data_IF_544984833473
#
_entry.id   IF_544984833473
#
_cell.length_a   1.000
_cell.length_b   1.000
_cell.length_c   1.000
_cell.angle_alpha   90.00
_cell.angle_beta   90.00
_cell.angle_gamma   90.00
#
_symmetry.space_group_name_H-M   'P 1'
#
loop_
_entity.id
_entity.type
_entity.pdbx_description
1 polymer ?
#
# COMPACT_ATOMS: atom_id res chain seq x y z
N UNK A 1 -5.90 -19.35 -32.12
CA UNK A 1 -4.71 -18.93 -31.64
C UNK A 1 -4.71 -18.60 -30.55
N UNK A 2 -4.23 -19.26 -29.45
CA UNK A 2 -4.00 -18.47 -28.23
C UNK A 2 -2.87 -17.98 -27.76
N UNK A 3 -3.20 -16.33 -27.81
CA UNK A 3 -2.37 -15.13 -27.39
C UNK A 3 -1.81 -15.64 -26.00
N UNK A 4 -1.15 -17.04 -25.58
CA UNK A 4 -0.52 -16.50 -24.92
C UNK A 4 0.53 -15.58 -24.52
N UNK A 5 0.23 -14.16 -24.15
CA UNK A 5 1.22 -13.27 -23.68
C UNK A 5 1.97 -13.93 -22.46
N UNK A 6 3.90 -14.08 -23.81
CA UNK A 6 4.78 -13.97 -22.28
C UNK A 6 4.81 -13.17 -21.35
N UNK A 7 4.20 -13.20 -20.42
CA UNK A 7 4.39 -12.67 -19.07
C UNK A 7 5.70 -12.71 -18.77
N UNK A 8 6.76 -12.00 -19.60
CA UNK A 8 8.00 -12.22 -19.36
C UNK A 8 8.32 -11.12 -17.76
N UNK A 9 8.59 -12.10 -17.11
CA UNK A 9 8.94 -11.53 -15.53
C UNK A 9 9.89 -10.65 -15.61
N UNK A 10 9.53 -9.65 -15.85
CA UNK A 10 11.08 -8.31 -15.86
C UNK A 10 11.60 -7.88 -14.40
N UNK A 11 12.35 -8.78 -13.85
CA UNK A 11 12.63 -8.32 -12.41
C UNK A 11 13.43 -6.81 -12.62
N UNK A 12 12.52 -6.00 -12.12
CA UNK A 12 13.28 -4.30 -11.54
C UNK A 12 13.86 -4.40 -10.59
N UNK A 13 15.04 -3.91 -10.60
CA UNK A 13 16.32 -3.84 -9.30
C UNK A 13 16.41 -1.98 -8.86
N UNK A 14 16.61 -2.70 -7.04
CA UNK A 14 17.05 -1.27 -6.52
C UNK A 14 18.47 -1.58 -6.41
N UNK A 15 18.91 -0.49 -6.69
CA UNK A 15 20.51 -0.34 -6.19
C UNK A 15 20.53 0.59 -5.43
N UNK A 16 21.60 0.81 -4.09
CA UNK A 16 22.05 1.56 -3.94
C UNK A 16 23.03 2.87 -4.58
N UNK A 17 23.30 4.06 -3.65
CA UNK A 17 24.57 4.63 -4.35
C UNK A 17 25.85 4.22 -4.32
N UNK A 18 26.20 2.82 -4.01
CA UNK A 18 27.26 2.31 -3.98
C UNK A 18 27.13 1.23 -5.01
N UNK A 19 25.83 1.11 -5.47
CA UNK A 19 25.50 0.17 -7.01
C UNK A 19 25.64 -1.33 -6.19
N UNK A 20 24.87 -1.50 -4.74
CA UNK A 20 24.88 -2.28 -4.40
C UNK A 20 23.22 -2.97 -4.69
N UNK A 21 22.98 -4.03 -4.99
CA UNK A 21 21.69 -4.61 -4.97
C UNK A 21 20.70 -4.69 -3.96
N UNK A 22 19.71 -3.71 -4.02
CA UNK A 22 19.36 -3.70 -2.33
C UNK A 22 17.61 -4.03 -1.96
N UNK A 23 16.73 -4.33 -3.55
CA UNK A 23 16.07 -5.19 -3.47
C UNK A 23 15.35 -5.11 -4.95
N UNK A 24 14.31 -6.38 -5.53
CA UNK A 24 14.49 -6.58 -6.48
C UNK A 24 12.21 -6.80 -6.58
N UNK A 25 12.03 -6.42 -7.23
CA UNK A 25 10.44 -6.82 -7.65
C UNK A 25 10.31 -6.83 -8.88
N UNK A 26 8.88 -7.37 -8.85
CA UNK A 26 7.94 -7.70 -10.94
C UNK A 26 7.10 -6.50 -10.42
N UNK A 27 6.78 -6.38 -12.18
CA UNK A 27 5.22 -5.89 -12.34
C UNK A 27 4.12 -6.49 -12.20
N UNK A 28 2.75 -6.12 -11.63
CA UNK A 28 1.85 -6.59 -11.71
C UNK A 28 0.86 -6.01 -12.27
N UNK A 29 -0.18 -6.15 -12.60
CA UNK A 29 -1.15 -5.15 -13.40
C UNK A 29 -0.86 -3.69 -13.99
N UNK A 30 -0.59 -4.21 -15.36
CA UNK A 30 -0.66 -2.74 -16.04
C UNK A 30 0.82 -1.84 -16.09
N UNK A 31 2.22 -2.67 -15.44
CA UNK A 31 2.77 -1.60 -14.90
C UNK A 31 3.24 -1.45 -13.64
N UNK A 32 2.52 -1.72 -12.62
CA UNK A 32 2.50 -1.34 -11.07
C UNK A 32 3.38 -2.53 -10.75
N UNK A 33 4.31 -2.35 -9.32
CA UNK A 33 4.98 -3.05 -8.57
C UNK A 33 5.14 -2.14 -7.70
N UNK A 34 5.73 -3.24 -6.19
CA UNK A 34 6.09 -2.86 -5.53
C UNK A 34 6.96 -3.49 -4.54
N UNK A 35 8.02 -2.84 -3.62
CA UNK A 35 9.24 -3.27 -2.78
C UNK A 35 8.88 -2.86 -1.98
N UNK A 36 9.69 -3.50 -0.76
CA UNK A 36 10.40 -3.29 0.65
C UNK A 36 11.69 -2.85 1.03
N UNK A 37 12.16 -1.84 1.25
CA UNK A 37 13.35 -1.81 1.35
C UNK A 37 13.46 -1.20 3.20
N UNK A 38 14.66 -1.01 3.62
CA UNK A 38 14.88 -0.52 4.54
C UNK A 38 16.34 0.36 4.44
N UNK A 39 16.14 1.86 4.14
CA UNK A 39 16.94 2.94 3.55
C UNK A 39 17.92 2.90 4.39
N UNK A 40 19.14 2.60 3.93
CA UNK A 40 20.46 3.65 5.02
C UNK A 40 21.13 4.59 4.50
N UNK A 41 20.73 4.55 3.23
CA UNK A 41 21.54 5.78 2.15
C UNK A 41 20.52 6.41 1.64
N UNK A 42 21.28 8.05 1.31
CA UNK A 42 19.99 8.81 0.79
C UNK A 42 19.70 9.02 -0.43
N UNK A 43 19.99 8.11 -1.20
CA UNK A 43 19.93 8.38 -2.86
C UNK A 43 20.31 6.67 -3.21
N UNK A 44 19.19 6.11 -4.20
CA UNK A 44 18.47 4.94 -4.33
C UNK A 44 18.39 5.22 -5.99
N UNK A 45 18.81 4.08 -6.83
CA UNK A 45 18.30 3.66 -8.01
C UNK A 45 17.84 2.61 -8.43
N UNK A 46 16.24 2.78 -9.60
CA UNK A 46 15.63 2.11 -9.58
C UNK A 46 15.69 1.48 -11.30
N UNK A 47 16.56 0.13 -11.54
CA UNK A 47 16.73 -0.06 -13.02
C UNK A 47 15.39 -1.19 -13.25
N UNK A 48 14.89 -0.55 -14.42
CA UNK A 48 13.33 -1.17 -14.89
C UNK A 48 13.73 -2.13 -16.26
N UNK A 49 13.59 -3.17 -16.83
CA UNK A 49 13.64 -3.87 -18.32
C UNK A 49 12.74 -3.74 -18.87
N UNK A 50 12.30 -3.33 -20.00
CA UNK A 50 11.03 -3.11 -20.54
C UNK A 50 11.09 -3.29 -22.30
N UNK A 51 10.52 -3.99 -23.02
CA UNK A 51 11.25 -4.50 -24.20
C UNK A 51 12.44 -4.34 -24.63
N UNK A 52 13.66 -5.33 -23.56
CA UNK A 52 14.69 -5.06 -23.76
C UNK A 52 15.04 -3.79 -23.79
N UNK A 53 14.58 -2.85 -22.86
CA UNK A 53 15.14 -1.71 -23.11
C UNK A 53 15.40 -1.41 -21.36
N UNK A 54 16.63 -0.78 -21.21
CA UNK A 54 16.84 -0.86 -19.89
C UNK A 54 16.04 1.42 -19.23
N UNK A 55 15.43 1.46 -17.99
CA UNK A 55 14.82 2.59 -17.77
C UNK A 55 15.65 2.89 -16.47
N UNK A 56 16.36 3.51 -16.38
CA UNK A 56 16.91 4.23 -15.02
C UNK A 56 16.14 5.42 -14.28
N UNK A 57 15.70 5.31 -13.41
CA UNK A 57 14.76 6.18 -12.34
C UNK A 57 15.82 6.01 -10.82
N UNK A 58 16.11 7.66 -10.87
CA UNK A 58 16.74 7.88 -9.43
C UNK A 58 15.76 8.57 -8.25
N UNK A 59 15.75 7.92 -6.88
CA UNK A 59 15.17 8.92 -5.88
C UNK A 59 15.86 9.19 -4.88
N UNK A 60 15.70 10.07 -4.87
CA UNK A 60 17.18 11.41 -3.73
C UNK A 60 16.22 11.81 -1.94
N UNK A 61 15.09 11.40 -2.22
CA UNK A 61 14.62 12.17 -1.19
C UNK A 61 14.38 11.30 -0.11
N UNK A 62 14.76 10.26 0.81
CA UNK A 62 15.12 9.96 1.53
C UNK A 62 14.88 10.67 2.97
N UNK A 63 13.92 10.49 3.52
CA UNK A 63 13.72 11.26 5.01
C UNK A 63 14.50 9.98 5.99
N UNK A 64 15.55 10.82 6.43
CA UNK A 64 16.50 9.85 7.27
C UNK A 64 15.31 9.62 9.02
N UNK A 65 14.77 10.61 9.22
CA UNK A 65 13.88 10.47 10.68
C UNK A 65 12.10 10.55 10.50
N UNK A 66 11.72 9.89 10.49
CA UNK A 66 9.87 10.13 10.62
C UNK A 66 9.49 8.96 10.95
N UNK A 67 8.06 8.31 10.79
CA UNK A 67 7.05 7.40 11.27
C UNK A 67 6.58 6.13 9.83
N UNK A 68 6.33 5.20 10.25
CA UNK A 68 6.24 4.51 9.72
C UNK A 68 5.00 3.53 9.84
N UNK A 69 4.04 3.56 8.84
CA UNK A 69 2.71 3.00 8.52
C UNK A 69 2.78 1.82 7.81
N UNK A 70 2.78 0.59 8.35
CA UNK A 70 2.31 -0.48 7.09
C UNK A 70 0.92 -1.48 7.59
N UNK A 71 -0.06 -1.18 6.77
CA UNK A 71 -1.17 -1.94 6.22
C UNK A 71 -1.10 -3.35 6.09
N UNK A 72 -1.53 -4.51 6.33
CA UNK A 72 -1.40 -6.01 6.09
C UNK A 72 -2.86 -6.33 6.14
N UNK A 73 -2.99 -7.42 5.38
CA UNK A 73 -4.23 -8.24 5.56
C UNK A 73 -3.51 -9.48 6.47
N UNK A 74 -3.67 -9.61 8.02
CA UNK A 74 -3.54 -10.70 8.58
C UNK A 74 -3.66 -11.71 8.34
N UNK A 75 -5.41 -12.35 7.99
CA UNK A 75 -5.95 -13.05 7.37
C UNK A 75 -7.17 -12.39 6.63
N UNK A 76 -8.34 -13.08 6.06
CA UNK A 76 -9.22 -12.95 5.54
C UNK A 76 -10.46 -12.09 6.01
N UNK A 77 -10.10 -11.94 7.23
CA UNK A 77 -11.21 -11.08 8.49
C UNK A 77 -10.63 -10.66 9.21
N UNK A 78 -9.06 -9.91 9.28
CA UNK A 78 -7.86 -8.94 10.03
C UNK A 78 -7.24 -8.16 9.12
N UNK A 79 -7.27 -6.89 9.82
CA UNK A 79 -5.87 -6.21 9.10
C UNK A 79 -5.14 -6.31 10.49
N UNK A 80 -3.72 -6.23 10.13
CA UNK A 80 -2.78 -5.61 11.23
C UNK A 80 -1.92 -4.12 10.55
N UNK A 81 -1.80 -3.69 11.26
CA UNK A 81 -1.47 -2.69 11.19
C UNK A 81 -0.21 -2.22 12.44
N UNK A 82 1.16 -1.92 11.57
CA UNK A 82 2.04 -1.72 12.26
C UNK A 82 2.62 -0.65 12.07
N UNK A 83 3.27 0.27 13.26
CA UNK A 83 3.64 1.41 13.31
C UNK A 83 4.98 1.69 13.89
N UNK A 84 5.78 2.17 13.22
CA UNK A 84 7.48 2.62 14.00
C UNK A 84 7.95 3.67 13.53
N UNK A 85 8.53 4.39 14.46
CA UNK A 85 9.28 5.47 14.06
C UNK A 85 10.18 5.22 14.28
N UNK A 86 11.33 6.63 13.47
CA UNK A 86 12.89 6.26 13.56
C UNK A 86 13.79 6.53 15.02
N UNK A 87 14.68 5.48 15.51
CA UNK A 87 15.56 5.63 16.78
C UNK A 87 15.45 7.33 17.20
N UNK A 88 16.06 8.14 16.94
CA UNK A 88 16.11 9.52 16.94
C UNK A 88 14.77 10.45 17.20
N UNK A 89 13.61 9.51 17.34
CA UNK A 89 12.44 10.54 17.22
C UNK A 89 12.00 10.43 18.96
N UNK A 90 11.50 10.82 19.40
CA UNK A 90 11.15 10.59 21.21
C UNK A 90 10.21 10.28 21.06
N UNK A 91 9.39 9.19 22.41
CA UNK A 91 8.14 9.11 21.89
C UNK A 91 6.60 10.19 22.16
N UNK A 92 6.00 9.66 20.89
CA UNK A 92 4.89 10.92 21.05
C UNK A 92 4.22 10.00 20.72
N UNK A 93 2.48 10.89 21.54
CA UNK A 93 1.21 10.64 21.21
C UNK A 93 0.51 10.54 20.17
N UNK A 94 0.18 9.57 19.55
CA UNK A 94 -0.26 10.13 17.95
C UNK A 94 -1.62 9.17 17.89
N UNK A 95 -2.51 9.25 17.07
CA UNK A 95 -4.08 8.90 16.28
C UNK A 95 -3.35 8.46 14.94
N UNK A 96 -4.61 6.94 14.98
CA UNK A 96 -4.81 6.48 13.68
C UNK A 96 -6.45 6.73 13.58
N UNK A 97 -6.49 7.03 12.07
CA UNK A 97 -8.19 6.84 11.99
C UNK A 97 -7.64 5.99 10.46
N UNK A 98 -9.17 5.41 10.49
CA UNK A 98 -9.36 4.53 9.49
C UNK A 98 -10.87 5.03 8.68
N UNK A 99 -10.85 5.50 7.87
CA UNK A 99 -11.95 6.03 7.19
C UNK A 99 -12.12 5.17 5.25
N UNK A 100 -13.83 5.93 4.84
CA UNK A 100 -13.75 5.42 3.80
C UNK A 100 -14.99 6.22 3.12
N UNK A 101 -14.85 6.61 1.95
CA UNK A 101 -16.05 7.76 1.35
C UNK A 101 -15.77 9.14 2.59
N UNK A 102 -14.63 9.52 2.83
CA UNK A 102 -15.17 10.56 4.01
C UNK A 102 -15.73 10.01 5.70
N UNK A 103 -15.98 9.25 5.32
CA UNK A 103 -16.56 8.89 7.04
C UNK A 103 -15.75 8.22 8.08
N UNK A 104 -15.23 8.20 8.97
CA UNK A 104 -14.20 7.91 9.64
C UNK A 104 -15.01 6.37 10.50
N UNK A 105 -14.94 5.49 10.11
CA UNK A 105 -15.27 4.39 11.07
C UNK A 105 -14.74 3.78 12.33
N UNK A 106 -13.04 4.11 12.52
CA UNK A 106 -12.34 3.82 13.58
C UNK A 106 -11.23 4.87 13.56
N UNK A 107 -11.01 5.37 15.29
CA UNK A 107 -9.95 6.03 15.47
C UNK A 107 -9.46 5.33 16.86
N UNK A 108 -8.40 5.32 16.72
CA UNK A 108 -7.20 5.47 17.67
C UNK A 108 -6.42 6.01 18.59
N UNK A 109 -6.09 6.61 19.45
CA UNK A 109 -5.04 6.94 20.14
C UNK A 109 -3.65 6.44 21.28
N UNK A 110 -2.79 6.46 20.93
CA UNK A 110 -1.45 5.51 21.13
C UNK A 110 0.18 6.24 21.58
N UNK A 111 0.47 5.78 22.07
CA UNK A 111 1.62 6.40 22.56
C UNK A 111 2.99 5.53 21.54
N UNK A 112 3.29 6.13 20.62
CA UNK A 112 4.17 5.16 20.20
C UNK A 112 5.69 5.35 20.57
N UNK A 113 6.21 4.72 21.53
CA UNK A 113 7.73 4.34 21.87
C UNK A 113 8.77 3.73 21.10
N UNK A 114 9.92 3.45 21.63
CA UNK A 114 11.27 2.84 21.00
C UNK A 114 10.66 1.15 19.99
N UNK A 115 9.76 0.90 20.51
CA UNK A 115 9.46 -0.62 19.95
C UNK A 115 8.13 -0.32 19.34
N UNK A 116 7.61 -1.19 17.88
CA UNK A 116 6.98 -1.25 17.05
C UNK A 116 5.46 -1.24 17.96
N UNK A 117 4.65 -0.18 17.63
CA UNK A 117 3.37 -0.65 17.70
C UNK A 117 2.09 -1.28 17.18
N UNK A 118 2.03 -3.13 17.45
CA UNK A 118 0.78 -3.57 16.20
C UNK A 118 -0.62 -3.67 17.13
N UNK A 119 -1.65 -3.06 16.16
CA UNK A 119 -2.56 -3.50 16.04
C UNK A 119 -3.87 -4.05 15.35
N UNK A 120 -4.88 -5.14 15.58
CA UNK A 120 -5.38 -5.75 14.26
C UNK A 120 -6.43 -4.96 14.61
N UNK A 121 -7.76 -4.87 13.33
CA UNK A 121 -8.59 -4.66 13.50
C UNK A 121 -9.64 -5.20 12.38
N UNK A 122 -10.97 -5.79 12.66
CA UNK A 122 -11.84 -6.44 12.07
C UNK A 122 -12.26 -5.79 10.71
N UNK A 123 -11.82 -6.73 9.77
CA UNK A 123 -12.24 -6.08 8.53
C UNK A 123 -13.70 -6.20 8.29
N UNK A 124 -14.91 -6.90 8.62
CA UNK A 124 -15.87 -6.96 9.21
C UNK A 124 -17.04 -5.87 9.43
N UNK A 125 -16.37 -5.25 10.58
CA UNK A 125 -16.50 -4.02 11.35
C UNK A 125 -16.46 -2.66 9.96
N UNK A 126 -15.87 -2.70 9.02
CA UNK A 126 -15.45 -1.84 8.23
C UNK A 126 -16.41 -1.93 7.02
N UNK A 127 -16.39 -0.70 6.09
CA UNK A 127 -17.38 -0.95 5.41
C UNK A 127 -16.65 -1.66 4.24
N UNK A 128 -17.47 -2.49 3.08
CA UNK A 128 -16.64 -2.68 1.67
C UNK A 128 -15.75 -1.59 1.21
N UNK A 129 -15.00 -1.49 0.44
CA UNK A 129 -14.52 -0.47 -0.92
C UNK A 129 -13.14 0.28 -0.21
N UNK A 130 -12.30 0.97 -0.82
CA UNK A 130 -11.15 1.85 -0.20
C UNK A 130 -11.42 2.25 0.94
N UNK A 131 -10.55 2.05 1.59
CA UNK A 131 -10.16 2.40 3.35
C UNK A 131 -9.13 3.29 3.11
N UNK A 132 -8.89 4.28 4.05
CA UNK A 132 -7.96 4.92 4.00
C UNK A 132 -7.34 4.97 5.58
N UNK A 133 -6.29 4.58 5.81
CA UNK A 133 -5.60 4.81 7.22
C UNK A 133 -4.62 5.85 7.15
N UNK A 134 -5.10 6.53 8.10
CA UNK A 134 -3.93 7.91 8.63
C UNK A 134 -3.66 8.12 9.97
N UNK A 135 -2.20 8.28 9.38
CA UNK A 135 -1.43 8.34 11.06
C UNK A 135 -1.29 9.95 11.53
N UNK A 136 -1.67 10.91 12.76
CA UNK A 136 -1.89 12.12 12.61
C UNK A 136 -0.88 12.20 14.05
N UNK A 137 -0.25 13.17 14.00
CA UNK A 137 0.40 13.67 15.56
C UNK A 137 -0.48 14.69 16.40
N UNK A 138 -0.01 15.25 17.62
CA UNK A 138 -1.39 15.23 18.33
C UNK A 138 -1.81 16.92 17.66
N UNK A 139 -1.03 17.66 16.50
CA UNK A 139 -1.67 18.72 16.44
C UNK A 139 -2.14 18.77 15.17
N UNK A 140 -2.73 17.38 14.67
CA UNK A 140 -3.40 16.74 13.52
C UNK A 140 -2.47 17.22 12.47
N UNK A 141 -1.34 17.05 12.06
CA UNK A 141 -0.35 16.79 10.97
C UNK A 141 -0.84 15.32 10.56
N UNK A 142 -1.13 15.44 9.62
CA UNK A 142 -0.92 13.53 8.93
C UNK A 142 0.89 13.39 9.09
N UNK A 143 1.39 12.15 9.02
CA UNK A 143 2.16 11.93 9.39
C UNK A 143 2.66 10.79 8.28
N UNK A 144 1.66 9.49 8.56
CA UNK A 144 1.88 8.92 7.05
C UNK A 144 0.22 8.08 6.80
N UNK A 145 0.40 8.11 5.25
CA UNK A 145 -1.01 7.89 4.85
C UNK A 145 -0.92 6.06 4.17
N UNK A 146 -2.00 5.60 4.24
CA UNK A 146 -2.18 4.00 3.33
C UNK A 146 -3.76 3.59 3.13
N UNK A 147 -3.54 2.89 1.69
CA UNK A 147 -4.69 2.40 1.09
C UNK A 147 -4.99 1.50 1.20
N UNK A 148 -6.00 0.49 1.96
CA UNK A 148 -5.90 -1.07 1.35
C UNK A 148 -7.52 -1.13 1.64
N UNK A 149 -7.73 -1.82 0.75
CA UNK A 149 -8.84 -2.09 0.09
C UNK A 149 -9.69 -3.83 1.01
N UNK A 150 -11.08 -3.05 1.38
CA UNK A 150 -11.71 -3.87 2.01
C UNK A 150 -12.92 -4.78 1.24
N UNK A 151 -12.37 -6.29 1.27
CA UNK A 151 -13.52 -6.92 0.60
C UNK A 151 -14.51 -7.48 1.33
N UNK A 152 -15.20 -6.45 2.23
CA UNK A 152 -16.25 -7.13 3.17
C UNK A 152 -17.65 -8.38 2.43
N UNK A 153 -17.25 -9.46 3.67
CA UNK A 153 -18.26 -10.82 2.80
C UNK A 153 -19.42 -9.83 1.91
N UNK A 154 -19.80 -10.03 0.60
CA UNK A 154 -20.19 -9.48 -0.55
C UNK A 154 -21.91 -9.39 -0.43
N UNK A 155 -22.08 -8.67 -0.15
CA UNK A 155 -23.82 -8.09 -0.56
C UNK A 155 -23.45 -7.71 -2.29
N UNK A 156 -23.03 -9.06 -3.47
CA UNK A 156 -22.84 -8.60 -4.36
C UNK A 156 -24.52 -8.31 -4.98
N UNK A 157 -24.76 -6.93 -5.73
CA UNK A 157 -25.88 -6.80 -6.66
C UNK A 157 -25.68 -7.63 -7.81
N UNK A 158 -26.95 -8.43 -7.83
CA UNK A 158 -27.16 -9.62 -8.28
C UNK A 158 -27.66 -8.52 -9.60
N UNK A 159 -27.08 -8.04 -11.13
CA UNK A 159 -28.17 -7.91 -12.24
C UNK A 159 -28.26 -8.82 -13.25
N UNK A 160 -29.75 -8.99 -13.37
CA UNK A 160 -30.23 -9.28 -14.10
C UNK A 160 -30.52 -8.30 -15.74
N UNK A 161 -29.77 -9.14 -16.85
CA UNK A 161 -30.38 -8.20 -18.04
C UNK A 161 -31.31 -9.42 -18.84
N UNK A 162 -32.49 -8.85 -19.57
CA UNK A 162 -32.80 -9.16 -20.34
C UNK A 162 -33.46 -8.13 -21.28
N UNK A 163 -33.46 -8.80 -22.62
CA UNK A 163 -33.50 -7.98 -23.92
C UNK A 163 -35.33 -8.31 -23.89
N UNK A 164 -36.09 -7.03 -24.09
CA UNK A 164 -37.45 -7.06 -24.35
C UNK A 164 -37.65 -7.86 -25.67
N UNK A 165 -36.76 -7.99 -26.41
CA UNK A 165 -37.32 -8.47 -27.73
C UNK A 165 -35.69 -9.43 -28.31
N UNK A 166 -36.19 -9.95 -29.45
CA UNK A 166 -34.59 -11.22 -29.69
C UNK A 166 -34.00 -10.27 -30.77
N UNK A 167 -34.32 -9.58 -31.22
CA UNK A 167 -33.77 -8.74 -31.73
C UNK A 167 -34.25 -7.12 -32.50
N UNK A 168 -33.26 -6.45 -32.28
CA UNK A 168 -33.20 -4.74 -32.56
C UNK A 168 -32.60 -4.61 -34.22
N UNK A 169 -33.47 -4.10 -34.94
CA UNK A 169 -33.25 -3.74 -35.87
C UNK A 169 -32.06 -2.30 -35.97
N UNK A 170 -30.92 -2.03 -36.82
CA UNK A 170 -30.16 -0.75 -37.04
C UNK A 170 -30.73 0.72 -37.56
#
# INVERSE_FOLDING_TARGET
PSLVGSEMCIRDRVYDSSGELVSYFSTYHQGMGFFEMIPDKTTYKIVADYDGKKYDFAFSNIISSGYVMRVTDLDAETYQVHLQKSPDLPADTLAVSVSCRGTVYSAEALILGDKPYIYQLDKGKLPAGCLQFTLYNQDGKILADRLAFNRAPLEYCRVTVEADKPFYKP
#
